data_IF_615441637696
#
_entry.id   IF_615441637696
#
_cell.length_a   1.000
_cell.length_b   1.000
_cell.length_c   1.000
_cell.angle_alpha   90.00
_cell.angle_beta   90.00
_cell.angle_gamma   90.00
#
_symmetry.space_group_name_H-M   'P 1'
#
loop_
_entity.id
_entity.type
_entity.pdbx_description
1 polymer ?
#
# COMPACT_ATOMS: atom_id res chain seq x y z
N UNK A 1 -8.65 22.28 -20.00
CA UNK A 1 -8.17 21.08 -19.54
C UNK A 1 -7.57 21.59 -18.23
N UNK A 2 -7.66 20.79 -17.11
CA UNK A 2 -7.90 21.34 -15.49
C UNK A 2 -5.93 21.65 -14.92
N UNK A 3 -6.07 22.97 -14.62
CA UNK A 3 -4.62 23.10 -14.24
C UNK A 3 -4.25 23.35 -12.59
N UNK A 4 -3.41 22.36 -12.61
CA UNK A 4 -3.18 22.27 -11.25
C UNK A 4 -2.44 22.90 -10.39
N UNK A 5 -2.05 23.72 -9.32
CA UNK A 5 -1.31 24.19 -8.19
C UNK A 5 -0.99 23.82 -6.93
N UNK A 6 0.17 22.88 -7.09
CA UNK A 6 0.68 21.37 -6.23
C UNK A 6 1.26 23.16 -5.05
N UNK A 7 1.23 22.98 -3.61
CA UNK A 7 1.29 23.63 -2.80
C UNK A 7 1.74 22.54 -1.44
N UNK A 8 3.02 23.39 -0.68
CA UNK A 8 3.58 22.87 0.53
C UNK A 8 3.69 24.03 1.05
N UNK A 9 3.86 24.10 2.74
CA UNK A 9 4.14 25.20 3.64
C UNK A 9 4.96 24.26 4.46
N UNK A 10 6.25 25.23 4.85
CA UNK A 10 6.97 24.38 6.25
C UNK A 10 6.05 25.50 7.07
N UNK A 11 6.32 25.06 8.46
CA UNK A 11 5.81 25.33 9.48
C UNK A 11 6.18 25.92 11.10
N UNK A 12 5.81 25.91 12.02
CA UNK A 12 6.75 26.43 13.69
C UNK A 12 6.07 25.25 14.15
N UNK A 13 5.10 24.57 13.73
CA UNK A 13 4.27 23.36 14.19
C UNK A 13 3.01 23.33 13.76
N UNK A 14 2.22 22.53 14.48
CA UNK A 14 1.21 21.49 13.44
C UNK A 14 -0.80 22.59 13.98
N UNK A 15 -0.62 23.21 14.67
CA UNK A 15 -1.64 23.86 14.83
C UNK A 15 -1.70 25.43 14.42
N UNK A 16 -2.85 25.86 13.30
CA UNK A 16 -2.74 26.65 12.24
C UNK A 16 -3.23 28.16 13.22
N UNK A 17 -4.01 28.09 14.36
CA UNK A 17 -4.52 29.13 14.86
C UNK A 17 -3.33 29.57 16.08
N UNK A 18 -1.97 29.10 16.60
CA UNK A 18 -0.64 28.86 17.11
C UNK A 18 0.68 29.25 16.60
N UNK A 19 0.48 28.35 15.36
CA UNK A 19 2.09 28.50 14.63
C UNK A 19 2.04 29.03 13.28
N UNK A 20 3.26 29.42 13.22
CA UNK A 20 3.24 30.08 11.88
C UNK A 20 4.02 29.43 10.59
N UNK A 21 3.11 30.08 9.54
CA UNK A 21 4.55 29.53 8.21
C UNK A 21 5.62 30.14 8.12
N UNK A 22 7.11 29.13 7.59
CA UNK A 22 7.80 29.71 7.32
C UNK A 22 8.61 29.97 6.31
N UNK A 23 7.64 28.77 5.36
CA UNK A 23 8.12 28.64 4.06
C UNK A 23 7.22 28.50 3.41
N UNK A 24 7.10 28.65 1.98
CA UNK A 24 6.02 28.26 1.33
C UNK A 24 6.58 28.08 -0.32
N UNK A 25 5.99 27.24 -1.34
CA UNK A 25 6.38 26.73 -2.58
C UNK A 25 5.11 26.81 -2.93
N UNK A 26 5.23 27.24 -4.03
CA UNK A 26 3.66 27.23 -5.29
C UNK A 26 4.06 26.66 -6.71
N UNK A 27 4.25 25.38 -7.05
CA UNK A 27 4.36 24.79 -8.35
C UNK A 27 2.92 24.82 -9.29
N UNK A 28 2.80 25.52 -10.71
CA UNK A 28 1.80 25.15 -11.88
C UNK A 28 1.54 24.44 -12.50
N UNK A 29 1.28 23.53 -12.64
CA UNK A 29 1.27 22.72 -14.14
C UNK A 29 0.16 22.66 -14.85
N UNK A 30 0.15 23.00 -15.86
CA UNK A 30 -0.86 22.73 -17.23
C UNK A 30 -0.36 22.08 -17.72
N UNK A 31 -1.57 20.63 -18.24
CA UNK A 31 -1.40 19.68 -18.63
C UNK A 31 -0.46 18.43 -18.45
N UNK A 32 0.32 18.78 -17.27
CA UNK A 32 1.08 17.89 -16.60
C UNK A 32 2.73 18.60 -17.32
N UNK A 33 2.94 20.18 -17.57
CA UNK A 33 4.12 20.51 -17.30
C UNK A 33 4.45 21.69 -16.68
N UNK A 34 5.35 22.37 -16.24
CA UNK A 34 5.62 23.04 -15.52
C UNK A 34 5.06 24.18 -15.98
N UNK A 35 4.67 25.51 -16.11
CA UNK A 35 4.34 26.47 -16.29
C UNK A 35 4.50 27.89 -15.52
N UNK A 36 4.48 27.54 -14.12
CA UNK A 36 5.22 28.75 -13.01
C UNK A 36 5.87 27.74 -11.92
N UNK A 37 6.91 28.37 -11.18
CA UNK A 37 7.15 27.98 -9.74
C UNK A 37 7.61 29.28 -9.09
N UNK A 38 7.29 29.14 -7.83
CA UNK A 38 7.06 30.49 -6.23
C UNK A 38 7.52 29.56 -5.33
N UNK A 39 8.93 30.31 -4.77
CA UNK A 39 9.18 29.71 -3.51
C UNK A 39 9.35 31.20 -2.72
N UNK A 40 9.27 31.22 -1.52
CA UNK A 40 9.41 31.98 -0.54
C UNK A 40 9.32 31.97 0.91
N UNK A 41 10.48 32.61 1.74
CA UNK A 41 10.37 32.48 3.30
C UNK A 41 9.68 33.07 3.44
N UNK A 42 8.94 32.78 4.84
CA UNK A 42 7.75 33.45 5.04
C UNK A 42 8.35 34.06 7.13
N UNK A 43 8.38 35.19 7.21
CA UNK A 43 8.52 35.46 8.17
C UNK A 43 7.75 35.23 9.20
N UNK A 44 8.12 34.36 10.40
CA UNK A 44 6.66 34.14 11.20
C UNK A 44 6.14 34.92 12.31
N UNK A 45 5.20 34.89 13.16
CA UNK A 45 4.81 35.23 14.44
C UNK A 45 5.45 34.84 15.56
N UNK A 46 5.83 33.79 15.63
CA UNK A 46 6.41 32.55 17.16
C UNK A 46 7.94 32.65 16.55
N UNK A 47 8.63 32.46 17.68
CA UNK A 47 9.86 31.62 17.44
C UNK A 47 9.80 29.96 16.65
N UNK A 48 10.61 29.60 15.84
CA UNK A 48 10.50 28.77 15.77
C UNK A 48 11.12 27.65 16.40
N UNK A 49 10.93 26.51 16.83
CA UNK A 49 11.14 25.48 17.85
C UNK A 49 12.24 25.01 16.84
N UNK A 50 13.17 24.55 17.84
CA UNK A 50 14.39 24.02 17.46
C UNK A 50 13.99 22.54 16.82
N UNK A 51 13.26 21.92 17.26
CA UNK A 51 12.52 20.73 16.77
C UNK A 51 12.85 20.99 15.15
N UNK A 52 11.89 22.11 14.67
CA UNK A 52 11.67 22.25 13.75
C UNK A 52 12.73 23.06 12.66
N UNK A 53 13.28 22.95 13.25
CA UNK A 53 14.90 23.60 12.34
C UNK A 53 15.66 22.23 12.13
N UNK A 54 15.75 21.75 13.35
CA UNK A 54 16.59 20.08 12.82
C UNK A 54 16.12 19.57 11.58
N UNK A 55 14.52 19.68 10.97
CA UNK A 55 13.61 19.04 10.22
C UNK A 55 13.62 19.84 8.49
N UNK A 56 13.39 20.94 8.79
CA UNK A 56 13.36 21.79 7.90
C UNK A 56 14.79 21.98 7.66
N UNK A 57 15.65 22.50 8.02
CA UNK A 57 16.94 23.54 8.30
C UNK A 57 16.47 24.86 7.85
N UNK A 58 15.32 25.25 8.47
CA UNK A 58 15.08 26.76 8.20
C UNK A 58 15.47 27.30 9.79
N UNK A 59 16.41 28.30 9.87
CA UNK A 59 16.56 28.70 10.93
C UNK A 59 16.12 30.27 11.28
N UNK A 60 16.09 31.11 12.30
CA UNK A 60 15.53 32.57 12.44
C UNK A 60 16.00 33.54 11.57
N UNK A 61 17.36 33.26 11.49
CA UNK A 61 18.22 33.95 10.74
C UNK A 61 17.57 34.21 9.11
N UNK A 62 17.01 33.13 8.62
CA UNK A 62 16.61 32.79 7.25
C UNK A 62 15.58 33.44 7.15
N UNK A 63 14.82 33.86 8.13
CA UNK A 63 13.25 34.59 7.71
C UNK A 63 13.31 35.70 8.59
N UNK A 64 14.15 36.02 9.27
CA UNK A 64 14.24 37.34 9.72
C UNK A 64 13.81 38.71 8.76
N UNK A 65 14.72 39.02 7.45
CA UNK A 65 14.40 39.56 6.25
C UNK A 65 12.99 39.45 5.53
N UNK A 66 12.38 38.06 5.76
CA UNK A 66 11.73 37.93 4.92
C UNK A 66 10.39 38.39 4.91
N UNK A 67 9.43 38.16 3.66
CA UNK A 67 8.17 38.77 3.90
C UNK A 67 6.96 38.10 4.73
N UNK A 68 5.92 38.82 5.57
CA UNK A 68 4.85 38.34 6.03
C UNK A 68 4.04 37.66 5.28
N UNK A 69 3.46 36.25 5.85
CA UNK A 69 2.38 35.56 4.67
C UNK A 69 1.52 36.63 4.22
N UNK A 70 1.18 37.71 5.24
CA UNK A 70 -0.03 38.60 4.73
C UNK A 70 0.48 39.48 3.86
N UNK A 71 2.01 39.82 3.21
CA UNK A 71 2.56 40.56 2.89
C UNK A 71 2.37 39.70 0.92
N UNK A 72 2.76 38.16 0.92
CA UNK A 72 2.12 37.44 -0.24
C UNK A 72 0.97 37.08 -0.97
N UNK A 73 0.31 37.56 0.15
CA UNK A 73 -1.46 37.19 -0.22
C UNK A 73 -1.23 37.47 -1.58
N UNK A 74 -1.27 38.78 -2.52
CA UNK A 74 -1.35 38.51 -3.71
C UNK A 74 -0.87 38.29 -4.88
N UNK A 75 0.23 37.74 -4.57
CA UNK A 75 0.81 36.97 -5.18
C UNK A 75 0.38 35.49 -5.07
N UNK A 76 0.06 34.78 -4.30
CA UNK A 76 0.00 33.48 -3.65
C UNK A 76 -1.58 33.47 -4.50
N UNK A 77 -2.55 34.44 -4.42
CA UNK A 77 -3.72 34.45 -4.52
C UNK A 77 -3.49 34.42 -6.22
N UNK A 78 -2.80 35.29 -7.28
CA UNK A 78 -2.65 34.61 -8.01
C UNK A 78 -2.15 33.58 -8.40
N UNK A 79 -1.04 33.01 -8.08
CA UNK A 79 -0.79 31.51 -8.63
C UNK A 79 -2.32 30.72 -8.46
N UNK A 80 -2.37 30.82 -7.08
CA UNK A 80 -3.44 29.36 -7.00
C UNK A 80 -4.80 29.82 -7.72
N UNK A 81 -5.25 31.33 -8.49
CA UNK A 81 -6.17 31.59 -9.19
C UNK A 81 -7.56 30.55 -8.78
N UNK A 82 -7.83 29.91 -10.27
CA UNK A 82 -9.16 29.38 -9.83
C UNK A 82 -8.55 27.71 -10.39
N UNK A 83 -7.34 27.22 -10.26
CA UNK A 83 -6.84 26.24 -10.29
C UNK A 83 -6.81 24.95 -8.95
N UNK A 84 -7.13 23.65 -9.54
CA UNK A 84 -7.59 22.52 -8.41
C UNK A 84 -5.78 22.93 -7.67
N UNK A 85 -6.18 22.90 -5.91
CA UNK A 85 -5.06 22.64 -5.31
C UNK A 85 -4.67 21.78 -5.11
N UNK A 86 -3.28 21.20 -5.29
CA UNK A 86 -3.12 19.57 -4.71
C UNK A 86 -2.10 19.89 -3.65
N UNK A 87 -1.93 18.75 -2.96
CA UNK A 87 -0.79 18.71 -1.75
C UNK A 87 -0.87 17.16 -1.37
N UNK A 88 0.11 17.13 -0.29
CA UNK A 88 0.41 15.98 0.39
C UNK A 88 -0.07 16.17 2.04
N UNK A 89 -1.50 16.00 2.03
CA UNK A 89 -2.07 16.19 3.45
C UNK A 89 -2.66 17.56 3.18
N UNK A 90 -3.03 18.07 2.18
CA UNK A 90 -3.43 19.39 1.40
C UNK A 90 -4.20 20.21 2.62
N UNK A 91 -5.14 19.60 2.92
CA UNK A 91 -6.10 20.15 4.02
C UNK A 91 -5.11 20.96 5.54
N UNK A 92 -3.95 20.49 6.00
CA UNK A 92 -2.79 20.88 6.55
C UNK A 92 -2.87 22.15 6.40
N UNK A 93 -2.23 22.58 4.74
CA UNK A 93 -1.40 23.65 4.15
C UNK A 93 -2.90 24.69 4.11
N UNK A 94 -3.97 24.30 3.61
CA UNK A 94 -5.43 24.89 3.14
C UNK A 94 -5.50 25.98 4.52
N UNK A 95 -5.59 24.85 6.03
CA UNK A 95 -5.74 25.19 6.90
C UNK A 95 -5.05 26.79 7.59
N UNK A 96 -3.55 26.49 7.45
CA UNK A 96 -2.77 27.61 7.18
C UNK A 96 -3.43 28.94 6.37
N UNK A 97 -3.46 28.42 5.54
CA UNK A 97 -3.61 29.85 4.62
C UNK A 97 -5.39 30.48 4.57
N UNK A 98 -5.96 29.37 5.21
CA UNK A 98 -7.73 29.98 5.53
C UNK A 98 -7.48 30.80 6.80
N UNK A 99 -6.52 30.72 8.02
CA UNK A 99 -6.40 31.07 8.97
C UNK A 99 -6.03 32.93 9.27
N UNK A 100 -5.18 32.90 7.69
CA UNK A 100 -4.64 34.43 7.43
C UNK A 100 -5.51 34.87 6.48
N UNK A 101 -6.71 34.32 6.37
CA UNK A 101 -7.94 35.04 5.77
C UNK A 101 -7.23 35.18 4.39
N UNK A 102 -6.64 34.47 3.51
CA UNK A 102 -6.03 34.13 2.38
C UNK A 102 -7.03 33.90 1.27
N UNK A 103 -8.34 33.65 2.37
CA UNK A 103 -9.55 33.01 1.50
C UNK A 103 -9.58 32.02 0.24
N UNK A 104 -8.68 30.98 0.32
CA UNK A 104 -8.69 29.74 -0.58
C UNK A 104 -9.89 29.21 -0.90
N UNK A 105 -11.02 29.33 -1.89
CA UNK A 105 -12.00 28.68 -2.61
C UNK A 105 -11.92 27.38 -3.28
N UNK A 106 -11.02 26.93 -3.89
CA UNK A 106 -9.97 26.24 -4.80
C UNK A 106 -10.80 24.69 -4.38
N UNK A 107 -10.81 23.94 -5.44
CA UNK A 107 -11.36 22.53 -4.89
C UNK A 107 -9.94 22.09 -4.58
N UNK A 108 -9.92 21.56 -3.64
CA UNK A 108 -8.73 20.34 -3.16
C UNK A 108 -8.33 19.13 -3.23
N UNK A 109 -7.16 18.22 -3.81
CA UNK A 109 -7.39 16.81 -4.19
C UNK A 109 -5.86 16.89 -2.99
N UNK A 110 -6.31 15.93 -2.59
CA UNK A 110 -4.85 15.24 -1.39
C UNK A 110 -4.41 14.29 -2.34
N UNK A 111 -3.14 14.27 -2.98
CA UNK A 111 -2.15 12.97 -2.77
C UNK A 111 -2.44 12.06 -1.79
N UNK A 112 -2.64 12.33 -0.92
CA UNK A 112 -2.61 10.92 0.52
C UNK A 112 -3.77 9.99 0.11
N UNK A 113 -4.95 10.57 -0.18
CA UNK A 113 -5.95 9.98 -0.90
C UNK A 113 -6.15 9.47 -1.78
N UNK A 114 -5.42 9.96 -3.18
CA UNK A 114 -5.35 9.64 -4.54
C UNK A 114 -4.05 8.12 -4.11
N UNK A 115 -3.57 8.41 -3.61
CA UNK A 115 -2.19 7.26 -3.29
C UNK A 115 -3.06 6.18 -2.15
N UNK A 116 -4.19 6.18 -1.79
CA UNK A 116 -4.37 5.46 -0.62
C UNK A 116 -5.48 4.17 -1.58
N UNK A 117 -6.41 4.98 -2.94
CA UNK A 117 -6.82 4.31 -3.73
C UNK A 117 -5.90 3.37 -4.65
N UNK A 118 -5.64 4.22 -5.38
CA UNK A 118 -4.38 3.91 -6.61
C UNK A 118 -3.48 2.74 -5.97
N UNK A 119 -2.65 3.30 -5.18
CA UNK A 119 -1.65 2.02 -4.20
C UNK A 119 -2.09 1.64 -3.11
N UNK A 120 -3.06 0.74 -3.39
CA UNK A 120 -3.76 -0.43 -1.82
C UNK A 120 -2.49 -0.74 -0.96
N UNK A 121 -1.92 -1.50 -1.90
CA UNK A 121 -1.12 -2.34 -1.55
C UNK A 121 0.57 -1.72 -0.55
N UNK A 122 0.69 -0.52 -0.94
CA UNK A 122 1.84 0.32 -0.36
C UNK A 122 1.81 0.33 1.18
N UNK A 123 1.12 0.58 1.91
CA UNK A 123 0.52 0.25 3.44
C UNK A 123 0.69 1.72 4.50
N UNK A 124 2.02 2.07 3.78
CA UNK A 124 2.19 3.88 3.90
C UNK A 124 1.79 4.71 2.91
N UNK A 125 1.53 5.75 3.37
CA UNK A 125 1.33 6.62 2.36
C UNK A 125 2.08 8.31 2.84
N UNK A 126 3.10 7.92 2.84
CA UNK A 126 4.07 9.56 3.89
C UNK A 126 4.67 9.49 1.93
N UNK A 127 5.15 10.73 1.66
CA UNK A 127 5.59 11.22 0.50
C UNK A 127 6.77 10.38 0.69
N UNK A 128 7.77 10.74 1.07
CA UNK A 128 9.08 9.86 0.94
C UNK A 128 9.11 8.44 0.63
N UNK A 129 8.24 7.74 1.26
CA UNK A 129 8.02 6.41 1.08
C UNK A 129 7.28 6.42 -0.10
N UNK A 130 6.37 6.74 -0.28
CA UNK A 130 5.61 6.81 -1.76
C UNK A 130 6.91 6.67 -2.81
N UNK A 131 7.88 7.33 -2.58
CA UNK A 131 8.70 8.50 -3.94
C UNK A 131 9.60 6.77 -3.71
N UNK A 132 10.09 6.47 -2.61
CA UNK A 132 10.94 5.25 -2.79
C UNK A 132 10.17 4.15 -3.14
N UNK A 133 8.98 3.98 -2.86
CA UNK A 133 8.03 2.87 -3.39
C UNK A 133 7.84 2.84 -4.62
N UNK A 134 7.69 3.95 -5.47
CA UNK A 134 7.67 3.93 -6.81
C UNK A 134 9.05 4.74 -7.53
N UNK A 135 9.64 4.03 -6.97
CA UNK A 135 11.27 4.71 -7.72
C UNK A 135 11.38 6.15 -8.30
N UNK A 136 10.71 7.12 -7.24
CA UNK A 136 10.37 8.31 -8.05
C UNK A 136 12.02 9.13 -7.78
N UNK A 137 12.38 10.01 -8.82
CA UNK A 137 13.38 10.65 -9.06
C UNK A 137 13.26 11.44 -7.41
N UNK A 138 14.33 11.28 -6.50
CA UNK A 138 14.47 12.46 -5.41
C UNK A 138 15.67 13.10 -5.51
N UNK A 139 15.85 14.41 -5.41
CA UNK A 139 17.27 15.15 -5.46
C UNK A 139 17.64 14.88 -4.39
N UNK A 140 18.71 14.37 -4.59
CA UNK A 140 19.78 14.17 -3.42
C UNK A 140 20.35 15.07 -3.24
N UNK A 141 20.52 16.34 -2.99
CA UNK A 141 20.93 17.46 -2.73
C UNK A 141 20.74 17.64 -0.96
N UNK A 142 20.45 17.28 -0.43
CA UNK A 142 19.92 17.12 0.70
C UNK A 142 18.95 18.08 1.04
N UNK A 143 17.85 18.69 0.21
CA UNK A 143 17.04 19.49 0.55
C UNK A 143 15.81 18.93 0.74
N UNK A 144 15.47 17.40 1.52
CA UNK A 144 14.54 16.89 1.83
C UNK A 144 14.20 17.75 3.32
N UNK A 145 12.48 18.13 3.19
CA UNK A 145 11.70 18.72 4.39
C UNK A 145 12.06 20.06 3.75
N UNK A 146 12.46 20.54 2.17
CA UNK A 146 12.22 21.91 1.55
C UNK A 146 10.79 22.36 1.44
N UNK A 147 9.88 23.04 0.96
CA UNK A 147 8.83 23.23 0.86
C UNK A 147 8.71 22.92 -1.20
N UNK A 148 9.78 23.75 -1.63
CA UNK A 148 9.75 23.62 -3.28
C UNK A 148 10.14 22.16 -3.29
N UNK A 149 11.44 21.38 -3.16
CA UNK A 149 11.71 19.76 -3.36
C UNK A 149 10.28 18.96 -3.20
N UNK A 150 9.68 19.02 -1.72
CA UNK A 150 8.32 18.51 -1.30
C UNK A 150 7.00 18.78 -2.84
N UNK A 151 6.89 19.76 -3.10
CA UNK A 151 6.16 20.13 -3.94
C UNK A 151 6.38 19.64 -5.36
N UNK A 152 7.49 19.93 -5.74
CA UNK A 152 7.52 19.08 -7.01
C UNK A 152 8.08 17.40 -7.21
N UNK A 153 8.05 16.78 -5.96
CA UNK A 153 7.80 15.58 -5.69
C UNK A 153 6.34 15.02 -5.67
N UNK A 154 5.86 15.98 -5.32
CA UNK A 154 4.76 15.70 -4.63
C UNK A 154 3.78 15.98 -6.47
N UNK A 155 4.10 16.92 -7.37
CA UNK A 155 4.13 16.95 -8.51
C UNK A 155 4.38 15.33 -9.72
N UNK A 156 5.30 15.16 -8.95
CA UNK A 156 5.89 13.75 -10.08
C UNK A 156 5.16 12.29 -9.11
N UNK A 157 4.79 12.18 -8.19
CA UNK A 157 3.27 11.72 -7.07
C UNK A 157 2.13 11.66 -7.86
N UNK A 158 1.46 12.80 -8.36
CA UNK A 158 0.96 13.19 -8.98
C UNK A 158 0.32 12.62 -10.15
N UNK A 159 1.77 12.96 -11.03
CA UNK A 159 1.70 12.66 -12.12
C UNK A 159 1.12 10.58 -12.52
N UNK A 160 1.98 10.28 -12.23
CA UNK A 160 2.58 8.49 -11.52
C UNK A 160 1.29 8.24 -11.09
N UNK A 161 0.06 8.52 -10.25
CA UNK A 161 -0.83 8.51 -10.18
C UNK A 161 -2.04 8.26 -11.41
N UNK A 162 -1.82 9.98 -11.97
CA UNK A 162 -2.61 10.22 -12.90
C UNK A 162 -2.62 9.40 -14.06
N UNK A 163 -1.44 8.72 -14.32
CA UNK A 163 -1.24 7.75 -15.47
C UNK A 163 -1.76 6.20 -14.82
N UNK A 164 -1.78 5.89 -13.67
CA UNK A 164 -1.87 5.01 -12.86
C UNK A 164 -3.82 4.64 -13.06
N UNK A 165 -4.86 5.62 -12.96
CA UNK A 165 -5.94 5.95 -12.64
C UNK A 165 -6.42 5.62 -14.56
N UNK A 166 -5.31 6.78 -15.40
CA UNK A 166 -5.70 6.07 -16.59
C UNK A 166 -6.16 5.33 -17.63
N UNK A 167 -5.41 4.01 -16.06
CA UNK A 167 -5.29 2.46 -17.01
C UNK A 167 -6.57 1.89 -16.58
N UNK A 168 -7.36 2.35 -15.61
CA UNK A 168 -8.15 1.69 -15.16
C UNK A 168 -9.69 1.39 -15.51
N UNK A 169 -10.46 0.33 -15.84
CA UNK A 169 -11.86 0.25 -16.39
C UNK A 169 -12.44 1.51 -16.26
N UNK A 170 -13.37 2.08 -17.68
CA UNK A 170 -13.97 2.99 -17.57
C UNK A 170 -15.09 2.73 -16.61
N UNK A 171 -15.79 1.49 -16.55
CA UNK A 171 -16.85 1.67 -15.44
C UNK A 171 -16.39 1.90 -14.25
N UNK A 172 -15.08 1.71 -13.45
CA UNK A 172 -14.41 1.98 -12.32
C UNK A 172 -14.28 3.44 -12.31
N UNK A 173 -14.04 3.83 -12.51
CA UNK A 173 -13.92 5.64 -13.59
C UNK A 173 -14.71 6.37 -13.24
N UNK A 174 -16.37 5.55 -14.06
CA UNK A 174 -17.50 6.39 -13.95
C UNK A 174 -18.00 6.10 -12.60
N UNK A 175 -18.07 5.16 -11.89
CA UNK A 175 -18.71 4.53 -10.88
C UNK A 175 -17.85 5.49 -9.67
N UNK A 176 -17.00 5.93 -9.72
CA UNK A 176 -15.88 6.75 -9.05
C UNK A 176 -17.09 8.22 -8.93
N UNK A 177 -16.49 8.29 -9.98
CA UNK A 177 -17.30 9.75 -10.41
C UNK A 177 -18.62 10.41 -9.72
N UNK A 178 -19.16 9.15 -10.39
CA UNK A 178 -20.70 9.21 -9.89
C UNK A 178 -21.07 9.43 -8.51
N UNK A 179 -20.36 8.42 -7.40
CA UNK A 179 -20.54 8.20 -6.23
C UNK A 179 -19.96 9.40 -5.55
N UNK A 180 -18.96 10.06 -5.91
CA UNK A 180 -17.86 11.16 -5.67
C UNK A 180 -19.08 12.28 -5.70
N UNK A 181 -19.27 12.43 -7.07
CA UNK A 181 -19.95 13.89 -7.50
C UNK A 181 -21.48 14.15 -6.09
N UNK A 182 -22.18 12.68 -6.50
CA UNK A 182 -23.35 12.57 -4.97
C UNK A 182 -23.20 13.53 -3.33
N UNK A 183 -21.53 13.10 -2.90
CA UNK A 183 -21.61 13.32 -1.32
C UNK A 183 -20.35 14.33 -1.80
N UNK A 184 -20.35 15.33 -3.12
CA UNK A 184 -19.57 16.25 -3.13
C UNK A 184 -17.91 16.48 -2.67
N UNK A 185 -17.26 15.19 -3.17
CA UNK A 185 -16.02 14.59 -3.25
C UNK A 185 -15.03 15.57 -4.15
N UNK A 186 -14.44 16.01 -3.80
CA UNK A 186 -13.67 17.17 -4.04
C UNK A 186 -12.43 16.62 -5.49
N UNK A 187 -11.76 15.31 -4.98
CA UNK A 187 -11.15 14.23 -5.85
C UNK A 187 -11.28 13.28 -6.86
N UNK A 188 -12.79 13.73 -6.83
CA UNK A 188 -13.41 13.37 -7.83
C UNK A 188 -13.23 14.44 -9.43
N UNK A 189 -12.61 15.31 -9.43
CA UNK A 189 -11.84 15.87 -10.51
C UNK A 189 -10.83 15.49 -11.14
N UNK A 190 -9.91 14.73 -10.25
CA UNK A 190 -8.72 14.01 -10.79
C UNK A 190 -9.87 12.57 -11.27
N UNK A 191 -10.39 11.59 -11.38
CA UNK A 191 -10.73 10.63 -11.71
C UNK A 191 -11.65 11.25 -13.39
N UNK A 192 -12.07 12.44 -12.94
CA UNK A 192 -12.69 12.74 -14.44
C UNK A 192 -12.02 13.04 -15.48
N UNK A 193 -10.69 13.77 -15.02
CA UNK A 193 -9.43 14.13 -15.96
C UNK A 193 -8.85 11.91 -16.74
N UNK A 194 -8.66 11.59 -15.23
CA UNK A 194 -8.19 9.82 -15.55
C UNK A 194 -8.87 9.72 -16.68
N UNK A 195 -10.44 9.96 -16.16
CA UNK A 195 -11.70 9.51 -17.90
C UNK A 195 -11.20 9.70 -19.05
N UNK A 196 -11.35 11.07 -19.10
CA UNK A 196 -10.68 11.62 -20.49
C UNK A 196 -9.83 10.77 -21.43
N UNK A 197 -8.23 10.75 -20.29
CA UNK A 197 -7.13 10.42 -20.56
C UNK A 197 -7.44 8.69 -21.46
N UNK A 198 -8.31 8.00 -20.47
CA UNK A 198 -8.67 6.32 -20.46
C UNK A 198 -9.44 6.45 -21.70
N UNK A 199 -10.52 7.25 -21.80
CA UNK A 199 -11.67 7.52 -23.32
C UNK A 199 -10.56 7.33 -24.50
N UNK A 200 -9.88 8.37 -24.31
CA UNK A 200 -8.79 8.85 -25.83
C UNK A 200 -8.20 7.51 -25.68
N UNK A 201 -7.49 6.45 -25.05
CA UNK A 201 -6.60 5.75 -25.33
C UNK A 201 -7.83 4.13 -25.73
N UNK A 202 -9.16 3.93 -25.66
CA UNK A 202 -9.93 3.44 -25.71
C UNK A 202 -10.22 3.36 -27.34
N UNK A 203 -10.19 4.67 -27.54
CA UNK A 203 -10.55 4.85 -29.18
C UNK A 203 -9.84 4.25 -29.87
N UNK A 204 -8.04 4.51 -30.05
CA UNK A 204 -7.29 4.61 -30.32
C UNK A 204 -6.90 2.84 -30.35
N UNK A 205 -6.81 2.47 -29.29
CA UNK A 205 -6.74 0.89 -29.07
C UNK A 205 -8.22 0.30 -30.22
N UNK A 206 -8.62 -0.60 -31.03
CA UNK A 206 -9.68 -1.06 -30.99
C UNK A 206 -10.72 -1.69 -30.56
N UNK A 207 -10.48 -1.90 -29.16
CA UNK A 207 -11.59 -2.58 -27.93
C UNK A 207 -12.68 -1.58 -27.55
N UNK A 208 -13.77 -2.03 -27.88
CA UNK A 208 -14.99 -1.51 -27.51
C UNK A 208 -15.31 -1.53 -26.32
N UNK A 209 -15.61 -0.12 -25.97
CA UNK A 209 -15.81 -0.17 -24.39
C UNK A 209 -17.23 -1.01 -23.92
N UNK A 210 -16.61 -1.89 -22.51
CA UNK A 210 -17.78 -2.31 -22.14
C UNK A 210 -18.91 -1.79 -21.55
N UNK A 211 -20.08 -1.80 -21.81
CA UNK A 211 -21.67 -1.03 -21.05
C UNK A 211 -21.37 -1.22 -19.29
N UNK A 212 -21.19 -0.07 -18.88
CA UNK A 212 -21.18 0.25 -17.33
C UNK A 212 -22.19 -0.74 -16.54
N UNK A 213 -23.26 -1.57 -17.14
CA UNK A 213 -23.96 -1.56 -16.55
C UNK A 213 -24.48 -3.11 -15.15
N UNK A 214 -23.36 -4.11 -15.70
CA UNK A 214 -23.11 -5.04 -14.49
C UNK A 214 -21.81 -4.82 -14.41
N UNK A 215 -21.16 -4.65 -13.07
CA UNK A 215 -20.14 -5.01 -12.23
C UNK A 215 -20.19 -6.67 -11.45
N UNK A 216 -20.86 -7.28 -12.60
CA UNK A 216 -21.10 -8.78 -12.06
C UNK A 216 -20.40 -9.69 -11.25
N UNK A 217 -18.64 -9.39 -11.96
CA UNK A 217 -17.73 -10.10 -11.45
C UNK A 217 -16.71 -8.48 -11.19
N UNK A 218 -16.80 -7.78 -10.95
CA UNK A 218 -15.58 -7.24 -9.45
C UNK A 218 -14.61 -7.80 -9.06
N UNK A 219 -15.17 -9.52 -8.42
CA UNK A 219 -14.10 -10.62 -7.93
C UNK A 219 -14.92 -11.95 -8.38
N UNK A 220 -13.88 -12.37 -9.26
CA UNK A 220 -14.14 -13.35 -9.96
C UNK A 220 -12.75 -14.28 -9.68
N UNK A 221 -12.98 -15.55 -8.18
CA UNK A 221 -12.28 -15.71 -8.12
C UNK A 221 -11.64 -16.46 -8.72
N UNK A 222 -9.74 -16.71 -9.04
CA UNK A 222 -9.37 -18.34 -10.13
C UNK A 222 -9.63 -19.60 -9.96
N UNK A 223 -9.90 -20.10 -11.09
CA UNK A 223 -10.17 -21.06 -11.11
C UNK A 223 -9.88 -22.00 -9.75
N UNK A 224 -9.91 -23.18 -9.01
CA UNK A 224 -9.41 -24.23 -8.06
C UNK A 224 -8.47 -24.68 -9.25
N UNK A 225 -7.44 -24.29 -8.82
CA UNK A 225 -5.92 -25.22 -9.36
C UNK A 225 -5.58 -26.38 -8.74
N UNK A 226 -5.15 -27.13 -9.65
CA UNK A 226 -4.82 -28.77 -9.20
C UNK A 226 -5.57 -29.83 -9.23
N UNK A 227 -5.07 -30.54 -8.78
CA UNK A 227 -5.83 -32.45 -8.49
C UNK A 227 -6.35 -32.40 -7.10
N UNK A 228 -7.37 -32.81 -7.08
CA UNK A 228 -8.32 -33.43 -5.94
C UNK A 228 -7.24 -34.43 -5.26
N UNK A 229 -7.42 -34.23 -4.04
CA UNK A 229 -6.20 -35.13 -3.85
C UNK A 229 -6.69 -36.61 -3.01
N UNK A 230 -6.45 -37.64 -3.65
CA UNK A 230 -6.68 -39.30 -3.39
C UNK A 230 -5.96 -39.66 -2.15
N UNK A 231 -6.39 -39.65 -0.59
CA UNK A 231 -5.46 -40.06 0.36
C UNK A 231 -5.67 -41.72 -0.20
N UNK A 232 -4.27 -42.17 0.25
CA UNK A 232 -3.97 -43.81 0.42
C UNK A 232 -4.25 -44.28 1.88
N UNK A 233 -5.66 -45.67 1.40
CA UNK A 233 -5.86 -45.87 2.12
C UNK A 233 -5.26 -46.49 3.21
N UNK A 234 -3.81 -47.15 3.46
CA UNK A 234 -2.98 -47.43 3.88
C UNK A 234 -1.93 -46.26 3.47
N UNK A 235 -1.75 -45.24 5.08
CA UNK A 235 -0.32 -44.44 5.02
C UNK A 235 0.95 -44.93 4.60
N UNK A 236 2.09 -44.39 4.09
CA UNK A 236 3.59 -45.13 3.75
C UNK A 236 4.24 -44.23 4.89
N UNK A 237 4.83 -44.76 5.68
CA UNK A 237 5.56 -43.98 6.51
C UNK A 237 6.70 -43.35 5.91
N UNK A 238 6.51 -42.10 6.60
CA UNK A 238 7.66 -41.34 6.35
C UNK A 238 8.96 -41.51 6.74
N UNK A 239 10.17 -41.81 5.40
CA UNK A 239 11.43 -41.81 5.40
C UNK A 239 12.11 -41.22 6.48
N UNK A 240 12.47 -41.59 7.55
CA UNK A 240 13.04 -40.48 8.52
C UNK A 240 14.27 -40.13 8.11
N UNK A 241 15.18 -41.73 8.13
CA UNK A 241 16.50 -41.26 7.67
C UNK A 241 16.81 -40.37 6.51
N UNK A 242 15.81 -40.33 5.66
CA UNK A 242 15.67 -39.43 4.63
C UNK A 242 15.45 -37.85 5.18
N UNK A 243 14.71 -37.65 5.43
CA UNK A 243 14.59 -36.22 6.12
C UNK A 243 15.29 -35.68 6.57
N UNK A 244 15.95 -36.50 7.83
CA UNK A 244 17.09 -36.13 8.74
C UNK A 244 18.42 -35.53 8.11
N UNK A 245 18.44 -36.84 7.05
CA UNK A 245 19.86 -36.57 5.88
C UNK A 245 19.60 -35.12 5.36
N UNK A 246 18.36 -34.89 4.97
CA UNK A 246 18.36 -33.26 3.84
C UNK A 246 19.42 -31.95 5.52
N UNK A 247 19.34 -32.09 6.33
CA UNK A 247 20.08 -31.32 7.19
C UNK A 247 21.42 -31.37 7.68
N UNK A 248 22.20 -32.99 6.61
CA UNK A 248 23.56 -32.85 6.60
C UNK A 248 24.21 -31.69 6.23
N UNK A 249 25.91 -31.75 6.22
CA UNK A 249 26.40 -30.54 5.90
C UNK A 249 26.33 -30.94 4.64
N UNK A 250 26.42 -31.58 3.58
CA UNK A 250 26.07 -31.77 2.36
C UNK A 250 24.86 -32.22 1.49
N UNK A 251 23.49 -31.85 2.42
CA UNK A 251 22.03 -32.05 2.30
C UNK A 251 21.35 -30.81 1.51
N UNK A 252 19.88 -31.15 1.45
CA UNK A 252 19.83 -30.24 0.46
C UNK A 252 19.86 -28.65 1.26
N UNK A 253 19.29 -28.72 2.39
CA UNK A 253 19.29 -27.25 3.28
C UNK A 253 21.12 -26.79 3.05
N UNK A 254 21.72 -27.05 3.26
CA UNK A 254 23.18 -26.63 3.17
C UNK A 254 23.77 -26.00 1.68
N UNK A 255 22.67 -27.26 0.88
CA UNK A 255 23.37 -26.68 -0.79
C UNK A 255 22.29 -25.08 -1.07
N UNK A 256 20.81 -25.14 -0.92
CA UNK A 256 20.34 -23.81 -0.63
C UNK A 256 20.33 -22.38 -0.68
N UNK A 257 20.55 -22.71 1.32
CA UNK A 257 20.87 -21.44 2.23
C UNK A 257 22.28 -21.63 2.41
N UNK A 258 23.03 -20.58 2.01
CA UNK A 258 24.53 -19.98 2.50
C UNK A 258 24.72 -19.48 4.13
N UNK A 259 25.47 -20.43 4.37
CA UNK A 259 25.46 -20.49 6.31
C UNK A 259 24.94 -20.81 6.79
N UNK A 260 24.01 -22.49 6.14
CA UNK A 260 23.34 -22.74 6.61
C UNK A 260 24.21 -23.68 7.78
N UNK A 261 23.09 -23.83 9.38
CA UNK A 261 24.46 -24.12 10.32
C UNK A 261 22.96 -25.28 11.29
N UNK A 262 23.51 -26.88 11.19
CA UNK A 262 22.63 -27.67 11.49
C UNK A 262 22.66 -27.51 13.18
N UNK A 263 21.30 -27.54 13.75
CA UNK A 263 20.91 -27.23 14.71
C UNK A 263 20.37 -28.58 15.33
N UNK A 264 21.17 -29.78 16.18
CA UNK A 264 20.88 -30.63 17.09
C UNK A 264 19.69 -30.59 17.62
N UNK A 265 18.52 -29.94 18.37
CA UNK A 265 17.35 -29.82 18.82
C UNK A 265 16.44 -29.29 17.16
N UNK A 266 16.74 -29.23 16.58
CA UNK A 266 15.86 -28.89 15.30
C UNK A 266 15.94 -30.65 14.51
N UNK A 267 16.72 -31.11 14.77
CA UNK A 267 16.93 -32.60 14.35
C UNK A 267 16.78 -33.61 14.98
N UNK A 268 16.13 -33.24 16.44
CA UNK A 268 15.77 -34.04 17.59
C UNK A 268 13.63 -34.21 17.20
N UNK A 269 13.60 -32.81 16.72
CA UNK A 269 12.36 -32.34 16.78
C UNK A 269 11.82 -33.14 15.45
N UNK A 270 12.44 -32.69 15.05
CA UNK A 270 11.89 -33.36 13.40
C UNK A 270 12.11 -34.91 13.30
N UNK A 271 12.85 -35.76 14.02
CA UNK A 271 12.96 -36.99 13.94
C UNK A 271 11.63 -37.28 15.10
N UNK A 272 11.39 -36.82 16.10
CA UNK A 272 9.91 -36.66 16.97
C UNK A 272 8.45 -36.93 16.44
N UNK A 273 8.80 -35.72 15.50
CA UNK A 273 7.41 -35.24 14.47
C UNK A 273 7.34 -36.63 13.20
N UNK A 274 8.38 -36.60 13.01
CA UNK A 274 8.50 -38.13 12.33
C UNK A 274 7.52 -39.11 12.45
N UNK A 275 8.64 -40.02 13.74
CA UNK A 275 7.69 -41.06 14.83
C UNK A 275 6.14 -40.71 15.11
N UNK A 276 5.68 -39.53 15.31
CA UNK A 276 4.42 -39.35 15.43
C UNK A 276 3.65 -39.17 14.42
N UNK A 277 3.56 -38.98 13.11
CA UNK A 277 3.18 -39.00 12.00
C UNK A 277 3.25 -40.58 11.87
N UNK A 278 4.35 -41.27 11.69
CA UNK A 278 4.13 -42.92 11.43
C UNK A 278 3.43 -43.86 12.37
N UNK A 279 3.12 -43.40 13.46
CA UNK A 279 3.20 -44.17 14.94
C UNK A 279 1.66 -43.54 15.04
N UNK A 280 1.09 -42.18 14.51
CA UNK A 280 -0.49 -41.81 14.50
C UNK A 280 -0.45 -41.26 16.14
N UNK A 281 0.25 -40.73 16.91
CA UNK A 281 0.56 -40.31 18.27
C UNK A 281 -0.01 -38.66 18.54
N UNK A 282 0.02 -38.51 19.52
CA UNK A 282 -0.04 -37.09 19.86
C UNK A 282 1.27 -37.11 19.95
N UNK A 283 1.94 -35.15 19.67
CA UNK A 283 3.43 -35.28 20.47
C UNK A 283 3.22 -33.46 20.86
N UNK A 284 3.78 -33.63 22.06
CA UNK A 284 3.94 -31.99 22.52
C UNK A 284 5.63 -31.87 22.14
N UNK A 285 5.88 -30.47 22.41
CA UNK A 285 7.53 -30.39 22.26
C UNK A 285 7.42 -29.28 23.12
N UNK A 286 8.21 -28.55 23.79
CA UNK A 286 9.02 -27.47 24.23
C UNK A 286 9.95 -27.17 23.29
N UNK A 287 9.86 -26.03 23.09
CA UNK A 287 11.09 -25.63 21.68
C UNK A 287 11.05 -24.32 21.91
N UNK A 288 12.83 -23.50 22.39
CA UNK A 288 13.73 -22.64 22.40
C UNK A 288 13.06 -21.73 21.53
N UNK A 289 13.48 -20.05 21.60
CA UNK A 289 13.44 -19.16 20.47
C UNK A 289 14.28 -19.87 19.33
N UNK A 290 14.65 -19.58 18.40
CA UNK A 290 15.83 -19.37 17.20
C UNK A 290 16.04 -21.41 16.99
N UNK A 291 15.04 -22.14 17.29
CA UNK A 291 15.29 -23.58 17.29
C UNK A 291 14.72 -24.39 15.95
N UNK A 292 14.54 -23.27 15.08
CA UNK A 292 13.83 -23.74 13.53
C UNK A 292 13.18 -24.54 13.95
N UNK A 293 12.24 -24.36 14.71
CA UNK A 293 10.37 -25.12 15.23
C UNK A 293 9.75 -25.51 14.18
N UNK A 294 10.01 -23.73 12.94
CA UNK A 294 9.01 -23.99 11.67
C UNK A 294 9.01 -24.98 11.11
N UNK A 295 10.65 -25.28 10.43
CA UNK A 295 10.76 -26.21 9.49
C UNK A 295 10.70 -27.38 10.40
N UNK A 296 10.95 -27.52 11.34
CA UNK A 296 11.38 -28.73 12.37
C UNK A 296 9.28 -29.43 12.34
N UNK A 297 8.39 -28.77 12.38
CA UNK A 297 7.36 -29.73 12.28
C UNK A 297 6.95 -29.06 10.46
N UNK A 298 7.13 -28.79 9.83
CA UNK A 298 6.63 -28.38 8.03
C UNK A 298 7.36 -29.39 7.63
N UNK A 299 8.42 -29.52 7.77
CA UNK A 299 9.24 -30.44 6.52
C UNK A 299 9.00 -31.99 6.56
N UNK A 300 8.86 -32.95 7.99
CA UNK A 300 7.40 -33.72 8.10
C UNK A 300 6.53 -34.21 7.69
N UNK A 301 6.13 -33.23 8.01
CA UNK A 301 4.34 -32.67 7.50
C UNK A 301 4.09 -32.72 5.87
N UNK A 302 5.27 -31.97 4.37
CA UNK A 302 5.45 -31.50 3.99
C UNK A 302 5.42 -33.12 3.10
N UNK A 303 6.44 -34.26 3.64
CA UNK A 303 6.42 -35.83 3.22
C UNK A 303 5.55 -36.18 3.31
N UNK A 304 4.69 -36.28 4.47
CA UNK A 304 3.13 -36.98 5.11
C UNK A 304 2.54 -36.32 4.22
N UNK A 305 2.22 -35.19 3.46
CA UNK A 305 1.30 -34.89 2.93
C UNK A 305 1.19 -35.34 1.51
N UNK A 306 2.70 -35.19 0.72
CA UNK A 306 2.86 -35.55 -0.63
C UNK A 306 2.50 -36.75 -0.75
N UNK A 307 3.09 -38.05 0.09
CA UNK A 307 3.70 -39.35 0.10
C UNK A 307 2.26 -40.47 0.26
N UNK A 308 1.48 -39.40 1.42
CA UNK A 308 0.54 -40.13 1.16
C UNK A 308 -1.35 -39.30 0.71
N UNK A 309 -1.02 -38.60 -0.22
CA UNK A 309 -2.34 -37.44 -0.59
C UNK A 309 -2.70 -37.23 0.25
N UNK A 310 -2.58 -36.66 1.19
CA UNK A 310 -3.18 -36.10 2.60
C UNK A 310 -2.39 -34.99 3.05
N UNK A 311 -3.69 -34.04 3.50
CA UNK A 311 -3.93 -32.70 4.05
C UNK A 311 -3.17 -32.65 5.24
N UNK A 312 -2.34 -31.83 5.43
CA UNK A 312 -2.11 -31.40 7.03
C UNK A 312 -2.34 -29.93 7.54
N UNK A 313 -3.25 -29.58 8.65
CA UNK A 313 -3.60 -28.31 9.09
C UNK A 313 -2.19 -27.74 9.99
N UNK A 314 -1.88 -26.64 9.86
CA UNK A 314 -1.03 -26.24 10.72
C UNK A 314 -1.63 -24.88 11.35
N UNK A 315 -1.70 -24.96 12.22
CA UNK A 315 -2.45 -24.00 13.45
C UNK A 315 -1.75 -23.28 14.34
N UNK A 316 -1.75 -21.48 13.85
CA UNK A 316 -0.68 -20.94 14.89
C UNK A 316 -1.67 -20.17 15.71
N UNK A 317 -0.84 -19.60 16.78
CA UNK A 317 -1.58 -18.62 17.79
C UNK A 317 -2.43 -17.74 17.03
N UNK A 318 -1.36 -16.74 16.51
CA UNK A 318 -1.39 -15.52 15.43
C UNK A 318 -1.54 -15.36 14.18
N UNK A 319 -1.79 -14.31 13.96
CA UNK A 319 -1.86 -14.36 11.67
C UNK A 319 -0.33 -13.68 11.57
N UNK A 320 0.57 -13.09 12.30
CA UNK A 320 1.60 -12.76 12.06
C UNK A 320 2.93 -14.07 11.87
N UNK A 321 2.40 -15.01 12.88
CA UNK A 321 2.98 -16.43 12.88
C UNK A 321 2.90 -17.33 11.70
N UNK A 322 1.12 -16.90 11.17
CA UNK A 322 0.67 -17.34 9.90
C UNK A 322 1.62 -17.18 8.82
N UNK A 323 1.34 -15.65 8.66
CA UNK A 323 2.36 -14.81 7.53
C UNK A 323 3.54 -15.36 7.46
N UNK A 324 4.58 -15.39 8.61
CA UNK A 324 5.68 -15.92 8.55
C UNK A 324 5.78 -17.38 7.81
N UNK A 325 5.22 -18.08 8.16
CA UNK A 325 5.24 -19.62 7.47
C UNK A 325 4.85 -19.58 6.13
N UNK A 326 4.05 -18.45 5.22
CA UNK A 326 4.19 -18.51 4.13
C UNK A 326 4.50 -17.74 3.06
N UNK A 327 5.22 -17.15 4.10
CA UNK A 327 5.85 -15.95 3.05
C UNK A 327 7.16 -16.05 3.15
N UNK A 328 7.74 -16.57 4.11
CA UNK A 328 9.39 -17.31 4.63
C UNK A 328 9.21 -18.46 4.22
N UNK A 329 9.07 -19.23 5.41
CA UNK A 329 8.92 -21.08 6.08
C UNK A 329 9.10 -21.81 4.90
N UNK A 330 7.74 -21.90 4.02
CA UNK A 330 7.26 -22.56 3.33
C UNK A 330 7.88 -22.40 1.95
N UNK A 331 7.85 -20.97 1.37
CA UNK A 331 8.90 -20.79 0.05
C UNK A 331 10.26 -21.20 0.28
N UNK A 332 11.03 -21.57 1.70
CA UNK A 332 12.62 -21.85 2.12
C UNK A 332 12.12 -23.59 1.77
N UNK A 333 11.13 -24.04 2.30
CA UNK A 333 10.54 -25.61 1.94
C UNK A 333 10.99 -25.88 0.67
N UNK A 334 10.11 -24.81 -0.42
CA UNK A 334 9.97 -25.67 -1.56
C UNK A 334 10.78 -25.67 -2.54
N UNK A 335 12.11 -24.80 -1.86
CA UNK A 335 13.10 -25.01 -2.44
C UNK A 335 13.90 -25.98 -2.45
N UNK A 336 13.78 -26.63 -1.10
CA UNK A 336 14.73 -28.03 -1.10
C UNK A 336 13.68 -29.30 -0.94
N UNK A 337 12.61 -29.56 -1.37
CA UNK A 337 11.99 -30.59 -1.40
C UNK A 337 12.43 -30.74 -3.09
N UNK A 338 12.29 -32.28 -3.31
CA UNK A 338 12.29 -33.64 -4.33
C UNK A 338 10.86 -33.25 -4.93
N UNK A 339 9.66 -32.39 -4.40
CA UNK A 339 8.60 -32.49 -5.21
C UNK A 339 8.39 -31.24 -4.40
N UNK A 340 6.10 -31.18 -5.35
CA UNK A 340 5.79 -29.88 -5.13
C UNK A 340 5.36 -30.04 -4.17
N UNK A 341 5.63 -28.66 -3.54
CA UNK A 341 4.57 -28.53 -1.90
C UNK A 341 3.37 -27.39 -2.00
N UNK A 342 2.25 -27.53 -2.02
CA UNK A 342 0.91 -26.78 -2.23
C UNK A 342 0.43 -26.59 -1.02
N UNK A 343 0.66 -25.06 -0.62
CA UNK A 343 0.12 -24.90 0.61
C UNK A 343 -0.73 -23.23 0.81
N UNK A 344 -2.01 -23.47 1.10
CA UNK A 344 -2.99 -22.01 1.02
C UNK A 344 -3.01 -21.95 2.99
N UNK A 345 -3.34 -20.16 2.90
CA UNK A 345 -4.28 -19.50 3.95
C UNK A 345 -4.99 -19.94 4.15
N UNK A 346 -5.71 -19.86 5.61
CA UNK A 346 -7.21 -19.94 5.82
C UNK A 346 -7.39 -18.88 7.32
N UNK A 347 -8.05 -17.71 7.16
CA UNK A 347 -7.95 -16.90 8.24
C UNK A 347 -9.63 -16.94 8.59
N UNK A 348 -9.62 -16.31 9.46
CA UNK A 348 -11.73 -16.27 9.78
C UNK A 348 -12.15 -15.35 9.13
N UNK A 349 -13.47 -15.46 9.04
CA UNK A 349 -14.25 -15.13 7.76
C UNK A 349 -13.80 -13.36 7.60
N UNK A 350 -13.58 -12.57 8.89
CA UNK A 350 -13.59 -11.23 9.67
C UNK A 350 -12.18 -10.74 8.41
N UNK A 351 -11.58 -11.71 8.11
CA UNK A 351 -10.49 -11.32 7.15
C UNK A 351 -10.45 -10.87 5.98
N UNK A 352 -11.96 -11.97 5.41
CA UNK A 352 -12.15 -11.35 4.03
C UNK A 352 -13.37 -10.34 3.60
N UNK A 353 -13.19 -9.75 2.77
CA UNK A 353 -14.44 -8.65 2.21
C UNK A 353 -15.65 -9.66 1.80
N UNK A 354 -16.71 -9.21 2.07
CA UNK A 354 -17.85 -9.82 2.21
C UNK A 354 -18.39 -9.29 0.82
N UNK A 355 -18.20 -9.76 -0.29
CA UNK A 355 -18.90 -9.40 -1.78
C UNK A 355 -20.08 -9.36 -1.46
N UNK A 356 -21.08 -9.74 -0.98
CA UNK A 356 -22.69 -9.31 -0.64
C UNK A 356 -22.59 -8.47 -0.09
N UNK A 357 -22.13 -7.69 1.04
CA UNK A 357 -21.97 -6.46 1.88
C UNK A 357 -21.68 -5.61 1.18
N UNK A 358 -20.51 -5.51 0.35
CA UNK A 358 -20.15 -4.64 -0.81
C UNK A 358 -20.91 -4.04 -1.82
N UNK A 359 -21.72 -5.30 -2.54
CA UNK A 359 -22.79 -4.90 -3.43
C UNK A 359 -24.06 -4.00 -2.58
N UNK A 360 -24.17 -5.03 -1.55
CA UNK A 360 -25.53 -3.92 -1.03
C UNK A 360 -24.89 -2.49 -0.61
N UNK A 361 -23.49 -2.34 -0.27
CA UNK A 361 -23.10 -0.72 -0.02
C UNK A 361 -23.25 -0.36 -0.94
N UNK A 362 -22.64 -0.60 -2.34
CA UNK A 362 -22.69 -0.24 -3.86
C UNK A 362 -24.20 0.60 -3.91
N UNK A 363 -25.33 -0.36 -3.90
CA UNK A 363 -26.55 0.21 -3.72
C UNK A 363 -27.50 1.31 -3.48
N UNK A 364 -26.44 1.52 -2.14
CA UNK A 364 -26.78 2.16 -1.26
C UNK A 364 -26.37 3.40 -1.59
N UNK A 365 -24.97 3.23 -2.31
CA UNK A 365 -24.44 4.52 -2.31
C UNK A 365 -23.51 5.15 -0.62
N UNK A 366 -22.47 5.95 -0.91
CA UNK A 366 -21.66 6.48 0.33
C UNK A 366 -22.41 7.80 1.21
N UNK A 367 -22.22 7.67 2.10
CA UNK A 367 -22.74 8.58 2.84
C UNK A 367 -22.33 10.35 2.96
N UNK A 368 -20.67 10.29 2.51
CA UNK A 368 -19.82 11.25 2.67
C UNK A 368 -18.31 11.12 2.20
N UNK A 369 -17.43 12.01 2.34
CA UNK A 369 -16.09 11.70 1.88
C UNK A 369 -15.43 10.67 1.88
N UNK A 370 -14.90 10.82 3.16
CA UNK A 370 -14.64 9.52 4.00
C UNK A 370 -14.82 8.77 3.73
N UNK A 371 -16.20 8.06 3.55
CA UNK A 371 -16.40 6.99 3.05
C UNK A 371 -16.43 6.93 1.47
N UNK A 372 -16.53 7.58 0.77
CA UNK A 372 -16.06 7.83 -0.37
C UNK A 372 -14.68 7.40 -0.85
N UNK A 373 -13.71 7.67 -0.22
CA UNK A 373 -12.42 6.77 -0.28
C UNK A 373 -11.94 5.55 -0.07
N UNK A 374 -12.98 4.87 1.01
CA UNK A 374 -12.53 3.67 1.11
C UNK A 374 -13.47 2.92 -0.37
N UNK A 375 -14.52 3.55 -0.27
CA UNK A 375 -15.54 3.31 -1.70
C UNK A 375 -13.96 3.06 -3.09
N UNK A 376 -13.88 4.14 -3.30
CA UNK A 376 -12.90 3.96 -4.21
C UNK A 376 -12.19 3.38 -4.20
N UNK A 377 -11.12 2.83 -2.95
CA UNK A 377 -10.30 1.95 -3.36
C UNK A 377 -10.76 0.37 -2.78
N UNK A 378 -11.79 0.27 -2.70
CA UNK A 378 -11.93 -1.36 -2.88
C UNK A 378 -12.82 -1.58 -4.30
N UNK A 379 -13.30 -0.50 -5.16
CA UNK A 379 -13.25 -0.53 -6.35
C UNK A 379 -12.50 -0.89 -6.93
N UNK A 380 -10.89 -0.22 -6.93
CA UNK A 380 -9.86 -0.42 -7.69
C UNK A 380 -9.27 -1.62 -6.91
N UNK A 381 -8.89 -1.48 -6.10
CA UNK A 381 -8.20 -3.46 -5.43
C UNK A 381 -8.87 -4.60 -5.90
N UNK A 382 -10.51 -4.68 -5.44
CA UNK A 382 -11.01 -5.53 -5.59
C UNK A 382 -11.13 -6.75 -7.05
N UNK A 383 -10.78 -6.07 -8.15
CA UNK A 383 -10.13 -7.10 -9.43
C UNK A 383 -8.85 -7.38 -9.52
N UNK A 384 -8.10 -6.81 -8.37
CA UNK A 384 -6.70 -7.00 -8.23
C UNK A 384 -6.23 -8.25 -7.20
N UNK A 385 -7.18 -8.30 -6.39
CA UNK A 385 -7.41 -9.67 -5.43
C UNK A 385 -7.54 -11.01 -5.72
N UNK A 386 -6.77 -12.08 -5.67
CA UNK A 386 -7.27 -13.41 -5.64
C UNK A 386 -8.04 -14.03 -4.26
N UNK A 387 -8.01 -13.15 -3.37
CA UNK A 387 -8.28 -13.72 -2.06
C UNK A 387 -9.33 -12.37 -1.33
N UNK A 388 -9.43 -11.53 -1.98
CA UNK A 388 -10.25 -10.74 -1.09
C UNK A 388 -9.54 -10.37 0.70
N UNK A 389 -8.51 -10.92 0.83
CA UNK A 389 -7.98 -11.01 2.19
C UNK A 389 -7.36 -8.99 2.90
N UNK A 390 -8.06 -8.78 3.38
CA UNK A 390 -8.19 -7.63 4.01
C UNK A 390 -6.38 -6.94 4.58
N UNK A 391 -5.58 -7.93 4.64
CA UNK A 391 -4.07 -7.51 4.97
C UNK A 391 -3.56 -7.24 3.34
N UNK A 392 -3.80 -7.18 2.57
CA UNK A 392 -3.20 -6.98 1.26
C UNK A 392 -3.90 -5.20 1.15
N UNK A 393 -4.62 -4.47 1.88
CA UNK A 393 -5.09 -3.34 1.59
C UNK A 393 -4.39 -2.33 3.29
N UNK A 394 -4.28 -1.22 3.07
CA UNK A 394 -4.78 -0.50 4.23
C UNK A 394 -6.25 -0.29 4.07
N UNK A 395 -7.03 -0.45 5.41
CA UNK A 395 -8.40 0.18 5.61
C UNK A 395 -8.24 1.35 6.63
N UNK A 396 -6.80 1.13 7.24
CA UNK A 396 -6.75 3.10 7.82
C UNK A 396 -6.32 3.70 6.89
#
# INVERSE_FOLDING_TARGET
>A
MTTYAFLDLETTGLDPRTDSVIEIAIVVLENGTLIEEYQSFVRPHVPIPPEVTDITGITEDMVADAPTLFALRTQIRRLLGDHVVVGHNVGFDLGFLQQESLGTSNTAVDTVTLASILLPRAGRYGLEYLAEYLMLTIDDSGQAHRALADVLLTAELFLELSHRASQLDVGILSEIIEAGSRVGWEEAIFFEDALKVAVKNSLTASKRPRRANQLKELYSPAPLEGQQLTPKEQPEAIPTDLVLGMFAPDGNFAQVFEGFEMRQQQVEMVAAVCDAFNQQQHLLIEAGTGTGKSIGYLLPAAFWASQNGRRVVVSTNTINLQDQLVDKDIPALQKVLPFELRATVRKGRRNYLCTRLFQQWRHRGVNGPDEMALYARLLVWLPTTTTADKAEISLR
#
